data_IF_022598035413
#
_entry.id   IF_022598035413
#
_cell.length_a   1.000
_cell.length_b   1.000
_cell.length_c   1.000
_cell.angle_alpha   90.00
_cell.angle_beta   90.00
_cell.angle_gamma   90.00
#
_symmetry.space_group_name_H-M   'P 1'
#
loop_
_entity.id
_entity.type
_entity.pdbx_description
1 polymer ?
#
# COMPACT_ATOMS: atom_id res chain seq x y z
N UNK A 1 -13.53 17.85 -27.98
CA UNK A 1 -14.51 16.61 -27.75
C UNK A 1 -14.29 15.79 -26.58
N UNK A 2 -14.76 15.60 -25.81
CA UNK A 2 -15.03 14.94 -24.24
C UNK A 2 -14.08 13.78 -24.44
N UNK A 3 -13.40 14.01 -23.28
CA UNK A 3 -12.85 12.81 -22.73
C UNK A 3 -13.41 11.51 -21.97
N UNK A 4 -13.21 10.21 -23.05
CA UNK A 4 -13.68 9.09 -22.22
C UNK A 4 -13.31 7.84 -21.66
N UNK A 5 -13.30 7.29 -21.10
CA UNK A 5 -12.86 6.46 -19.96
C UNK A 5 -13.73 4.83 -20.63
N UNK A 6 -12.78 4.04 -20.67
CA UNK A 6 -13.00 2.85 -21.53
C UNK A 6 -12.17 1.73 -20.56
N UNK A 7 -13.20 0.70 -20.60
CA UNK A 7 -13.06 -0.55 -19.64
C UNK A 7 -13.58 -1.79 -21.03
N UNK A 8 -12.34 -2.53 -21.17
CA UNK A 8 -12.79 -3.64 -22.07
C UNK A 8 -12.39 -4.67 -21.44
N UNK A 9 -13.36 -5.86 -20.91
CA UNK A 9 -12.74 -7.32 -20.53
C UNK A 9 -13.52 -8.30 -21.79
N UNK A 10 -12.66 -9.21 -21.51
CA UNK A 10 -12.24 -10.22 -22.67
C UNK A 10 -11.92 -11.10 -21.91
N UNK A 11 -13.51 -11.89 -21.68
CA UNK A 11 -13.45 -13.28 -20.82
C UNK A 11 -13.26 -14.45 -21.57
N UNK A 12 -12.46 -15.29 -21.05
CA UNK A 12 -11.76 -16.66 -21.18
C UNK A 12 -13.09 -17.57 -21.85
N UNK A 13 -14.31 -17.29 -21.39
CA UNK A 13 -15.37 -18.12 -21.48
C UNK A 13 -15.44 -18.81 -22.86
N UNK A 14 -16.08 -19.93 -22.53
CA UNK A 14 -16.37 -21.42 -23.67
C UNK A 14 -17.78 -20.40 -24.84
N UNK A 15 -18.50 -19.69 -24.19
CA UNK A 15 -19.13 -19.54 -25.19
C UNK A 15 -19.19 -17.83 -25.81
N UNK A 16 -17.38 -17.43 -26.15
CA UNK A 16 -17.28 -16.59 -26.94
C UNK A 16 -18.36 -15.92 -28.41
N UNK A 17 -18.41 -14.74 -28.37
CA UNK A 17 -19.51 -13.86 -29.34
C UNK A 17 -19.19 -13.98 -30.57
N UNK A 18 -19.34 -14.66 -31.90
CA UNK A 18 -18.85 -14.61 -32.70
C UNK A 18 -18.05 -13.86 -33.11
N UNK A 19 -16.78 -14.05 -33.96
CA UNK A 19 -16.05 -13.45 -34.11
C UNK A 19 -15.69 -11.87 -34.94
N UNK A 20 -17.19 -11.84 -35.64
CA UNK A 20 -17.34 -10.49 -36.48
C UNK A 20 -18.55 -9.91 -35.52
N UNK A 21 -18.65 -10.44 -34.40
CA UNK A 21 -19.64 -9.11 -33.57
C UNK A 21 -17.83 -8.49 -32.61
N UNK A 22 -16.89 -9.31 -32.28
CA UNK A 22 -15.92 -8.76 -31.64
C UNK A 22 -15.33 -7.72 -32.39
N UNK A 23 -14.98 -7.89 -33.80
CA UNK A 23 -14.21 -7.23 -34.70
C UNK A 23 -14.96 -5.94 -35.48
N UNK A 24 -16.17 -6.14 -35.08
CA UNK A 24 -17.37 -4.77 -35.43
C UNK A 24 -16.95 -3.95 -34.40
N UNK A 25 -17.29 -4.34 -33.28
CA UNK A 25 -17.22 -3.53 -31.80
C UNK A 25 -15.81 -2.85 -31.77
N UNK A 26 -14.71 -3.68 -31.75
CA UNK A 26 -13.58 -3.08 -31.85
C UNK A 26 -13.30 -1.99 -32.72
N UNK A 27 -13.75 -1.82 -33.94
CA UNK A 27 -13.62 -1.45 -35.56
C UNK A 27 -14.18 0.64 -34.63
N UNK A 28 -15.60 0.03 -34.14
CA UNK A 28 -16.13 1.25 -33.49
C UNK A 28 -15.50 1.52 -32.96
N UNK A 29 -14.72 0.94 -31.35
CA UNK A 29 -13.90 1.26 -30.35
C UNK A 29 -12.46 2.46 -31.05
N UNK A 30 -12.16 1.74 -31.99
CA UNK A 30 -10.62 2.19 -32.21
C UNK A 30 -10.88 3.36 -33.18
N UNK A 31 -12.25 3.50 -33.30
CA UNK A 31 -12.45 4.53 -34.61
C UNK A 31 -12.51 6.04 -33.38
N UNK A 32 -12.69 5.99 -32.07
CA UNK A 32 -12.96 6.84 -30.89
C UNK A 32 -11.87 6.70 -30.47
N UNK A 33 -10.36 6.34 -30.47
CA UNK A 33 -9.49 5.84 -29.26
C UNK A 33 -8.65 7.23 -29.07
N UNK A 34 -8.83 8.21 -30.19
CA UNK A 34 -8.42 9.85 -29.68
C UNK A 34 -8.71 10.58 -28.80
N UNK A 35 -9.65 9.73 -28.35
CA UNK A 35 -10.91 10.47 -27.44
C UNK A 35 -10.40 9.28 -25.86
N UNK A 36 -9.58 8.57 -25.94
CA UNK A 36 -9.37 7.71 -24.74
C UNK A 36 -8.62 8.55 -23.83
N UNK A 37 -9.23 8.65 -22.39
CA UNK A 37 -8.10 9.40 -21.51
C UNK A 37 -7.60 8.30 -20.34
N UNK A 38 -8.93 7.37 -20.05
CA UNK A 38 -8.11 6.49 -19.70
C UNK A 38 -8.62 5.10 -20.03
N UNK A 39 -8.38 4.12 -19.96
CA UNK A 39 -8.23 2.88 -20.32
C UNK A 39 -8.10 1.32 -19.63
N UNK A 40 -8.91 0.62 -19.28
CA UNK A 40 -8.51 -0.47 -18.43
C UNK A 40 -8.98 -1.43 -19.51
N UNK A 41 -7.73 -2.34 -19.46
CA UNK A 41 -7.63 -4.18 -19.76
C UNK A 41 -7.83 -5.00 -19.18
N UNK A 42 -8.53 -6.18 -19.16
CA UNK A 42 -9.00 -6.97 -18.43
C UNK A 42 -9.06 -8.29 -19.26
N UNK A 43 -7.62 -9.27 -19.41
CA UNK A 43 -8.16 -10.45 -20.65
C UNK A 43 -7.29 -11.48 -19.81
N UNK A 44 -7.43 -12.61 -20.17
CA UNK A 44 -7.19 -13.62 -20.19
C UNK A 44 -5.64 -14.04 -21.48
N UNK A 45 -4.62 -14.87 -20.87
CA UNK A 45 -3.64 -15.24 -21.67
C UNK A 45 -4.16 -15.88 -22.60
N UNK A 46 -3.74 -15.64 -24.08
CA UNK A 46 -4.06 -15.89 -25.15
C UNK A 46 -5.58 -16.20 -25.09
N UNK A 47 -6.70 -15.17 -24.88
CA UNK A 47 -7.66 -14.68 -25.09
C UNK A 47 -8.17 -14.05 -26.53
N UNK A 48 -7.24 -13.17 -26.57
CA UNK A 48 -7.31 -12.14 -27.85
C UNK A 48 -5.89 -12.41 -28.90
N UNK A 49 -6.37 -12.41 -30.15
CA UNK A 49 -6.07 -11.80 -30.77
C UNK A 49 -5.67 -10.14 -31.62
N UNK A 50 -4.76 -9.49 -30.63
CA UNK A 50 -4.39 -8.10 -30.38
C UNK A 50 -4.05 -7.29 -31.32
N UNK A 51 -4.20 -8.08 -32.70
CA UNK A 51 -4.44 -7.73 -34.02
C UNK A 51 -5.24 -7.09 -34.20
N UNK A 52 -6.45 -7.24 -33.63
CA UNK A 52 -7.63 -5.77 -33.65
C UNK A 52 -7.49 -4.61 -32.77
N UNK A 53 -6.37 -4.66 -32.16
CA UNK A 53 -6.27 -3.40 -31.45
C UNK A 53 -5.17 -2.22 -31.91
N UNK A 54 -4.56 -2.93 -33.08
CA UNK A 54 -3.74 -2.33 -34.12
C UNK A 54 -3.83 -0.97 -34.50
N UNK A 55 -5.17 -0.70 -34.77
CA UNK A 55 -5.71 0.38 -35.45
C UNK A 55 -6.10 1.60 -34.31
N UNK A 56 -5.49 1.63 -33.09
CA UNK A 56 -5.41 2.71 -31.69
C UNK A 56 -3.62 3.10 -31.82
N UNK A 57 -3.03 2.31 -32.43
CA UNK A 57 -1.65 2.76 -32.32
C UNK A 57 -1.60 3.99 -33.13
N UNK A 58 -0.53 4.93 -32.14
CA UNK A 58 -0.42 6.18 -32.62
C UNK A 58 -1.82 7.47 -32.57
N UNK A 59 -2.78 6.42 -31.86
CA UNK A 59 -3.92 7.76 -31.76
C UNK A 59 -4.33 7.72 -30.53
N UNK A 60 -3.50 7.50 -29.35
CA UNK A 60 -3.63 7.34 -27.80
C UNK A 60 -3.22 8.59 -27.43
N UNK A 61 -3.40 10.08 -28.29
CA UNK A 61 -2.38 11.11 -28.02
C UNK A 61 -2.85 11.79 -26.22
N UNK A 62 -4.18 11.56 -25.84
CA UNK A 62 -4.56 12.03 -24.50
C UNK A 62 -4.59 10.92 -23.31
N UNK A 63 -4.48 9.62 -24.04
CA UNK A 63 -4.23 8.81 -22.61
C UNK A 63 -3.38 9.10 -21.45
N UNK A 64 -3.88 8.96 -20.53
CA UNK A 64 -3.18 9.43 -19.05
C UNK A 64 -3.06 8.33 -18.06
N UNK A 65 -4.09 7.83 -18.08
CA UNK A 65 -4.37 6.36 -17.18
C UNK A 65 -4.60 4.97 -17.69
N UNK A 66 -3.82 3.44 -18.06
CA UNK A 66 -3.66 2.77 -18.60
C UNK A 66 -4.12 1.91 -17.48
N UNK A 67 -4.56 1.03 -17.20
CA UNK A 67 -4.97 -0.58 -16.67
C UNK A 67 -5.00 -1.55 -17.11
N UNK A 68 -3.97 -2.58 -17.05
CA UNK A 68 -3.84 -3.60 -17.52
C UNK A 68 -3.94 -4.96 -15.98
N UNK A 69 -4.59 -5.66 -16.95
CA UNK A 69 -4.99 -6.74 -16.23
C UNK A 69 -5.17 -8.15 -16.59
N UNK A 70 -3.67 -9.11 -16.79
CA UNK A 70 -3.98 -9.89 -17.25
C UNK A 70 -4.02 -11.30 -15.85
N UNK A 71 -5.20 -11.89 -16.91
CA UNK A 71 -5.07 -13.82 -15.99
C UNK A 71 -4.49 -14.61 -16.65
N UNK A 72 -3.28 -15.27 -15.98
CA UNK A 72 -2.87 -16.56 -16.52
C UNK A 72 -3.61 -17.87 -16.84
N UNK A 73 -3.83 -18.13 -18.05
CA UNK A 73 -4.58 -19.80 -18.07
C UNK A 73 -3.07 -20.80 -17.98
N UNK A 74 -3.39 -21.70 -16.73
CA UNK A 74 -2.21 -22.54 -16.60
C UNK A 74 -2.39 -23.60 -18.19
N UNK A 75 -1.40 -23.24 -18.89
CA UNK A 75 -1.06 -23.58 -20.10
C UNK A 75 -0.16 -22.53 -21.17
N UNK A 76 0.73 -23.34 -21.52
CA UNK A 76 2.31 -22.69 -22.41
C UNK A 76 1.49 -22.23 -23.80
N UNK A 77 0.73 -20.87 -23.69
CA UNK A 77 0.84 -20.20 -25.35
C UNK A 77 1.62 -19.05 -25.19
N UNK A 78 1.81 -18.71 -26.48
CA UNK A 78 3.47 -17.59 -27.32
C UNK A 78 2.75 -16.58 -26.26
N UNK A 79 3.67 -16.08 -26.09
CA UNK A 79 3.97 -14.70 -25.06
C UNK A 79 3.01 -13.25 -26.36
N UNK A 80 2.49 -13.20 -25.12
CA UNK A 80 1.88 -11.48 -25.50
C UNK A 80 2.81 -10.82 -25.90
N UNK A 81 2.76 -9.64 -27.17
CA UNK A 81 3.29 -8.61 -27.15
C UNK A 81 2.44 -7.18 -27.30
N UNK A 82 2.71 -5.86 -26.83
CA UNK A 82 1.84 -5.09 -27.11
C UNK A 82 2.39 -3.80 -27.36
N UNK A 83 2.86 -3.57 -28.57
CA UNK A 83 3.50 -2.64 -29.34
C UNK A 83 2.65 -0.95 -28.91
N UNK A 84 1.70 -0.89 -28.84
CA UNK A 84 0.20 0.01 -29.09
C UNK A 84 0.70 1.17 -27.83
N UNK A 85 0.93 0.92 -27.21
CA UNK A 85 1.12 2.06 -26.07
C UNK A 85 2.73 2.77 -26.26
N UNK A 86 3.59 2.39 -27.04
CA UNK A 86 4.92 2.75 -26.75
C UNK A 86 4.49 4.43 -27.46
N UNK A 87 3.96 5.01 -28.06
CA UNK A 87 3.80 5.74 -28.40
C UNK A 87 2.50 6.49 -27.62
N UNK A 88 2.02 7.13 -26.45
CA UNK A 88 1.48 6.91 -25.41
C UNK A 88 1.92 9.02 -24.93
N UNK A 89 1.89 9.90 -25.55
CA UNK A 89 3.03 10.86 -24.98
C UNK A 89 2.30 11.08 -23.46
N UNK A 90 1.06 11.52 -23.78
CA UNK A 90 0.36 11.79 -22.38
C UNK A 90 0.20 10.65 -20.91
N UNK A 91 0.64 9.33 -21.47
CA UNK A 91 0.41 8.63 -20.44
C UNK A 91 1.46 8.67 -19.56
N UNK A 92 1.36 8.23 -17.85
CA UNK A 92 1.83 9.13 -17.24
C UNK A 92 1.16 8.10 -15.61
N UNK A 93 -0.04 7.83 -15.75
CA UNK A 93 -0.51 6.65 -14.33
C UNK A 93 -0.57 5.16 -15.04
N UNK A 94 0.28 3.98 -14.49
CA UNK A 94 0.16 2.21 -15.35
C UNK A 94 0.14 1.85 -14.04
N UNK A 95 -1.04 0.98 -14.03
CA UNK A 95 -1.50 -0.03 -12.90
C UNK A 95 -1.70 -1.15 -14.07
N UNK A 96 -0.66 -2.14 -13.75
CA UNK A 96 -0.40 -3.41 -14.00
C UNK A 96 -0.46 -4.28 -12.92
N UNK A 97 -1.63 -5.11 -13.41
CA UNK A 97 -1.50 -6.82 -12.92
C UNK A 97 -0.77 -7.65 -13.85
N UNK A 98 0.38 -8.44 -13.39
CA UNK A 98 1.34 -9.38 -13.76
C UNK A 98 1.63 -10.30 -13.33
N UNK A 99 1.36 -11.56 -13.80
CA UNK A 99 1.29 -12.78 -13.47
C UNK A 99 2.36 -13.47 -14.25
N UNK A 100 3.56 -13.67 -14.12
CA UNK A 100 4.80 -14.21 -14.29
C UNK A 100 5.61 -13.44 -14.97
N UNK A 101 6.51 -13.60 -15.94
CA UNK A 101 7.20 -13.41 -16.31
C UNK A 101 7.02 -12.24 -17.72
N UNK A 102 5.66 -12.08 -17.73
CA UNK A 102 5.24 -11.10 -18.50
C UNK A 102 5.22 -9.43 -18.70
N UNK A 103 6.26 -8.84 -17.86
CA UNK A 103 6.68 -7.60 -17.83
C UNK A 103 7.36 -7.26 -19.10
N UNK A 104 8.24 -7.64 -19.73
CA UNK A 104 9.09 -7.57 -20.85
C UNK A 104 8.72 -7.43 -22.10
N UNK A 105 7.05 -7.30 -22.17
CA UNK A 105 5.67 -7.90 -22.88
C UNK A 105 4.91 -6.42 -23.37
N UNK A 106 5.00 -5.72 -22.56
CA UNK A 106 4.37 -4.39 -22.26
C UNK A 106 5.13 -3.44 -23.06
N UNK A 107 5.41 -2.55 -23.84
CA UNK A 107 6.14 -1.28 -24.21
C UNK A 107 5.51 -0.24 -23.51
N UNK A 108 6.21 0.23 -22.81
CA UNK A 108 5.45 1.56 -22.07
C UNK A 108 5.85 2.70 -22.37
N UNK A 109 6.25 4.31 -22.68
CA UNK A 109 6.43 5.31 -22.69
C UNK A 109 7.29 5.38 -21.27
N UNK A 110 7.86 4.49 -20.52
CA UNK A 110 8.42 4.17 -19.03
C UNK A 110 9.03 5.98 -18.88
N UNK A 111 9.74 6.52 -19.65
CA UNK A 111 9.99 8.04 -18.76
C UNK A 111 8.56 8.66 -18.59
N UNK A 112 7.76 8.53 -19.68
CA UNK A 112 6.67 9.34 -18.57
C UNK A 112 6.31 9.40 -17.62
N UNK A 113 5.94 7.91 -17.13
CA UNK A 113 5.32 7.45 -15.84
C UNK A 113 5.90 7.81 -14.97
N UNK A 114 4.79 8.78 -14.05
CA UNK A 114 5.06 9.55 -12.71
C UNK A 114 4.57 8.41 -11.73
N UNK A 115 3.20 7.30 -11.90
CA UNK A 115 2.65 6.81 -10.89
C UNK A 115 2.57 5.62 -11.59
N UNK A 116 2.94 4.33 -10.66
CA UNK A 116 3.21 3.20 -11.17
C UNK A 116 2.64 1.93 -10.25
N UNK A 117 1.21 1.18 -10.53
CA UNK A 117 0.71 0.08 -9.50
C UNK A 117 1.43 -1.31 -10.49
N UNK A 118 1.84 -2.02 -9.39
CA UNK A 118 2.45 -3.15 -9.73
C UNK A 118 1.77 -4.12 -8.52
N UNK A 119 1.20 -5.10 -9.09
CA UNK A 119 0.54 -6.52 -8.25
C UNK A 119 0.88 -7.24 -9.01
N UNK A 120 1.93 -8.09 -8.52
CA UNK A 120 2.73 -9.37 -8.88
C UNK A 120 2.93 -10.48 -8.10
N UNK A 121 2.27 -11.77 -8.91
CA UNK A 121 2.74 -13.09 -8.46
C UNK A 121 3.72 -13.67 -8.41
N UNK A 122 4.76 -14.29 -7.62
CA UNK A 122 5.86 -14.78 -7.89
C UNK A 122 6.97 -14.03 -8.85
N UNK A 123 7.01 -12.70 -8.44
CA UNK A 123 7.57 -11.69 -8.76
C UNK A 123 9.19 -12.33 -9.33
N UNK A 124 9.23 -11.62 -10.56
CA UNK A 124 10.63 -11.91 -10.91
C UNK A 124 11.81 -10.24 -10.98
N UNK A 125 12.13 -10.37 -9.36
CA UNK A 125 12.55 -8.77 -9.30
C UNK A 125 13.70 -7.89 -10.28
N UNK A 126 14.49 -8.91 -11.13
CA UNK A 126 15.42 -8.68 -12.43
C UNK A 126 14.93 -7.78 -13.58
N UNK A 127 13.80 -8.56 -13.77
CA UNK A 127 13.10 -8.16 -14.66
C UNK A 127 11.93 -6.61 -14.42
N UNK A 128 11.04 -6.61 -13.21
CA UNK A 128 10.99 -5.04 -12.47
C UNK A 128 11.88 -4.36 -12.02
N UNK A 129 13.05 -5.02 -11.79
CA UNK A 129 13.82 -3.52 -11.69
C UNK A 129 14.66 -3.52 -12.84
N UNK A 130 14.42 -3.94 -14.27
CA UNK A 130 15.29 -3.20 -15.35
C UNK A 130 13.67 -2.42 -15.95
N UNK A 131 12.30 -2.59 -15.54
CA UNK A 131 11.58 -1.70 -16.11
C UNK A 131 11.60 -0.10 -15.38
N UNK A 132 11.87 -0.42 -13.30
CA UNK A 132 11.52 0.72 -12.61
C UNK A 132 13.45 1.44 -12.92
N UNK A 133 14.08 1.00 -14.25
CA UNK A 133 15.26 1.54 -14.19
C UNK A 133 15.30 2.61 -15.32
N UNK A 134 14.54 2.04 -16.47
CA UNK A 134 14.02 3.00 -17.15
C UNK A 134 12.89 4.27 -16.51
N UNK A 135 12.33 3.94 -15.65
CA UNK A 135 11.29 5.07 -14.84
C UNK A 135 11.46 6.15 -14.63
N UNK A 136 12.28 6.89 -15.17
CA UNK A 136 13.60 8.13 -14.77
C UNK A 136 12.41 8.77 -13.70
N UNK A 137 11.26 9.22 -14.38
CA UNK A 137 10.65 10.19 -14.07
C UNK A 137 9.27 9.88 -12.81
N UNK A 138 9.35 8.49 -12.06
CA UNK A 138 8.50 7.95 -11.20
C UNK A 138 8.31 9.22 -9.90
N UNK A 139 7.25 9.08 -9.59
CA UNK A 139 7.35 9.82 -8.42
C UNK A 139 6.02 8.69 -7.40
N UNK A 140 5.44 8.29 -7.25
CA UNK A 140 4.43 7.36 -6.82
C UNK A 140 5.10 6.13 -7.25
N UNK A 141 5.17 4.88 -6.20
CA UNK A 141 5.36 3.24 -6.67
C UNK A 141 4.10 2.68 -5.70
N UNK A 142 3.54 2.00 -6.32
CA UNK A 142 2.64 0.94 -5.06
C UNK A 142 3.39 -0.72 -6.05
N UNK A 143 3.40 -1.63 -4.54
CA UNK A 143 4.11 -2.70 -5.25
C UNK A 143 2.99 -4.05 -4.13
N UNK A 144 2.19 -4.85 -4.91
CA UNK A 144 1.89 -5.97 -4.37
C UNK A 144 2.06 -6.72 -4.80
N UNK A 145 3.20 -7.38 -3.88
CA UNK A 145 3.99 -8.84 -4.09
C UNK A 145 3.59 -9.95 -3.33
N UNK A 146 3.04 -10.98 -4.30
CA UNK A 146 2.83 -12.52 -3.54
C UNK A 146 3.65 -13.41 -3.94
N UNK A 147 3.74 -14.60 -2.85
CA UNK A 147 5.05 -15.69 -3.68
C UNK A 147 6.09 -15.80 -3.62
N UNK A 148 7.10 -16.27 -3.81
CA UNK A 148 8.50 -16.30 -3.65
C UNK A 148 8.70 -15.50 -4.67
N UNK A 149 9.80 -14.59 -4.51
CA UNK A 149 10.40 -13.55 -4.73
C UNK A 149 12.06 -14.57 -5.26
N UNK A 150 12.00 -14.14 -6.86
CA UNK A 150 13.63 -14.26 -7.32
C UNK A 150 14.97 -13.41 -7.05
N UNK A 151 15.90 -13.86 -6.49
CA UNK A 151 16.70 -12.70 -6.39
C UNK A 151 17.18 -12.19 -7.75
N UNK A 152 17.24 -10.16 -7.59
CA UNK A 152 17.86 -10.23 -8.81
C UNK A 152 19.52 -9.61 -7.98
N UNK A 153 20.23 -9.01 -9.19
CA UNK A 153 21.29 -8.64 -9.28
C UNK A 153 21.80 -6.93 -9.28
N UNK A 154 20.11 -6.36 -9.72
CA UNK A 154 20.38 -5.21 -10.35
C UNK A 154 20.16 -4.36 -9.01
N UNK A 155 20.32 -3.29 -8.49
CA UNK A 155 20.39 -2.32 -8.25
C UNK A 155 19.39 -1.01 -8.24
N UNK A 156 18.82 -0.81 -8.25
CA UNK A 156 17.61 0.36 -8.72
C UNK A 156 17.58 1.42 -8.14
N UNK A 157 17.84 2.39 -9.48
CA UNK A 157 17.92 4.14 -8.39
C UNK A 157 16.54 5.20 -8.72
N UNK A 158 15.96 4.78 -8.06
CA UNK A 158 14.66 6.02 -8.28
C UNK A 158 14.76 7.66 -7.81
N UNK A 159 15.57 8.34 -8.18
CA UNK A 159 16.19 9.47 -8.02
C UNK A 159 14.75 10.99 -7.86
N UNK A 160 13.59 10.67 -8.43
CA UNK A 160 12.36 11.26 -8.44
C UNK A 160 11.58 10.41 -7.07
N UNK A 161 11.57 9.04 -7.01
CA UNK A 161 10.53 8.60 -5.92
C UNK A 161 9.54 9.33 -4.35
N UNK A 162 8.99 9.96 -4.34
CA UNK A 162 8.52 10.61 -3.03
C UNK A 162 7.35 9.71 -2.51
N UNK A 163 6.55 8.65 -3.15
CA UNK A 163 5.74 7.83 -2.25
C UNK A 163 6.28 6.22 -2.49
N UNK A 164 6.45 5.64 -1.88
CA UNK A 164 6.31 4.30 -1.86
C UNK A 164 5.04 3.20 -0.99
N UNK A 165 4.51 2.45 -1.41
CA UNK A 165 3.37 1.45 -1.06
C UNK A 165 4.03 0.08 -1.33
N UNK A 166 4.48 -0.44 -0.73
CA UNK A 166 4.49 -2.05 -0.27
C UNK A 166 3.58 -2.83 0.17
N UNK A 167 2.90 -3.73 -0.04
CA UNK A 167 2.04 -5.06 -0.04
C UNK A 167 3.35 -6.32 0.06
N UNK A 168 3.16 -6.88 1.20
CA UNK A 168 3.80 -8.20 1.00
C UNK A 168 2.97 -9.38 1.37
N UNK A 169 2.71 -10.68 1.23
CA UNK A 169 2.49 -11.54 1.72
C UNK A 169 3.63 -12.45 2.43
N UNK A 170 4.65 -12.49 2.35
CA UNK A 170 5.56 -12.62 3.11
C UNK A 170 6.95 -11.75 3.33
N UNK A 171 7.09 -11.37 4.71
CA UNK A 171 7.87 -10.57 5.42
C UNK A 171 9.57 -10.66 4.72
N UNK A 172 9.85 -11.70 4.26
CA UNK A 172 10.80 -12.07 3.84
C UNK A 172 11.36 -11.34 2.40
N UNK A 173 10.51 -11.06 1.90
CA UNK A 173 10.18 -10.38 0.39
C UNK A 173 10.83 -8.93 0.23
N UNK A 174 10.79 -8.58 1.20
CA UNK A 174 11.47 -7.21 1.99
C UNK A 174 12.92 -6.98 1.71
N UNK A 175 13.28 -8.33 3.09
CA UNK A 175 14.91 -8.66 2.80
C UNK A 175 15.81 -8.84 1.71
N UNK A 176 14.90 -9.23 0.43
CA UNK A 176 15.58 -9.38 -0.72
C UNK A 176 15.33 -8.26 -0.79
N UNK A 177 13.98 -7.42 -1.35
CA UNK A 177 13.64 -6.23 -1.92
C UNK A 177 14.43 -5.29 -1.56
N UNK A 178 14.09 -4.76 -0.46
CA UNK A 178 14.61 -3.01 0.20
C UNK A 178 16.12 -2.98 -0.11
N UNK A 179 17.49 -3.72 -0.35
CA UNK A 179 18.42 -4.06 -0.17
C UNK A 179 18.44 -3.36 -2.03
N UNK A 180 18.52 -3.57 -2.75
CA UNK A 180 18.54 -2.96 -3.91
C UNK A 180 17.72 -1.40 -4.80
N UNK A 181 16.95 -1.21 -3.65
CA UNK A 181 16.41 0.06 -3.99
C UNK A 181 17.25 1.29 -3.08
N UNK A 182 17.75 2.77 -4.06
CA UNK A 182 18.33 3.64 -3.84
C UNK A 182 17.15 4.69 -4.11
N UNK A 183 16.53 6.00 -3.00
CA UNK A 183 15.33 5.83 -3.75
C UNK A 183 15.30 7.22 -2.45
N UNK A 184 16.60 8.31 -2.73
CA UNK A 184 17.11 9.72 -2.04
C UNK A 184 15.75 11.05 -1.77
N UNK A 185 14.69 10.54 -2.84
CA UNK A 185 13.60 11.60 -2.57
C UNK A 185 12.43 11.34 -2.28
N UNK A 186 12.21 9.76 -1.00
CA UNK A 186 11.09 9.31 -0.95
C UNK A 186 11.11 10.46 0.92
N UNK A 187 9.65 10.85 0.72
CA UNK A 187 8.70 11.15 1.79
C UNK A 187 7.77 10.31 2.42
N UNK A 188 7.12 9.11 1.53
CA UNK A 188 5.90 8.81 1.91
C UNK A 188 6.22 7.66 1.94
N UNK A 189 5.77 6.33 3.01
CA UNK A 189 6.79 5.10 2.69
C UNK A 189 4.75 4.34 3.33
N UNK A 190 4.09 3.58 2.89
CA UNK A 190 3.48 2.71 3.48
C UNK A 190 3.75 1.13 3.52
N UNK A 191 3.69 0.46 4.57
CA UNK A 191 3.86 -0.98 4.44
C UNK A 191 2.50 -1.56 4.80
N UNK A 192 1.98 -2.48 4.15
CA UNK A 192 1.28 -3.58 3.98
C UNK A 192 1.23 -4.90 4.11
N UNK A 193 0.15 -5.59 5.28
CA UNK A 193 0.37 -7.41 4.76
C UNK A 193 -0.79 -7.37 4.09
N UNK A 194 -0.69 -8.48 3.20
CA UNK A 194 -2.00 -8.28 2.78
C UNK A 194 -2.80 -10.11 3.16
N UNK A 195 -1.44 -10.26 3.91
CA UNK A 195 -2.13 -12.30 4.12
C UNK A 195 -1.92 -12.58 5.75
N UNK A 196 -3.00 -13.53 5.55
CA UNK A 196 -3.22 -13.99 6.83
C UNK A 196 -1.98 -15.14 7.15
N UNK A 197 -0.85 -15.09 6.28
CA UNK A 197 0.02 -15.96 6.62
C UNK A 197 1.28 -15.81 7.50
N UNK A 198 0.75 -14.62 7.71
CA UNK A 198 2.05 -14.29 9.06
C UNK A 198 2.26 -14.49 10.19
N UNK A 199 0.96 -15.24 10.48
CA UNK A 199 0.88 -15.79 12.15
C UNK A 199 2.19 -16.76 13.03
N UNK A 200 2.71 -17.12 12.36
CA UNK A 200 4.62 -17.84 13.06
C UNK A 200 5.37 -16.46 12.55
N UNK A 201 5.48 -16.05 11.78
CA UNK A 201 6.67 -15.04 11.53
C UNK A 201 7.19 -13.75 11.98
N UNK A 202 8.02 -13.82 12.88
CA UNK A 202 8.30 -12.19 13.00
C UNK A 202 8.69 -11.14 12.25
N UNK A 203 8.32 -10.53 11.94
CA UNK A 203 8.88 -9.21 11.28
C UNK A 203 10.49 -8.62 11.97
N UNK A 204 11.08 -8.89 10.71
CA UNK A 204 12.53 -8.44 10.54
C UNK A 204 12.37 -7.23 10.21
N UNK A 205 12.94 -6.34 11.17
CA UNK A 205 13.09 -4.65 10.76
C UNK A 205 14.50 -4.19 10.36
N UNK A 206 15.69 -4.84 10.19
CA UNK A 206 17.23 -4.61 9.94
C UNK A 206 16.54 -4.16 8.47
N UNK A 207 16.40 -4.93 7.26
CA UNK A 207 16.42 -4.20 6.01
C UNK A 207 15.76 -3.04 6.03
N UNK A 208 14.62 -2.97 6.80
CA UNK A 208 13.67 -1.41 6.77
C UNK A 208 14.81 -0.56 6.76
N UNK A 209 15.37 -0.53 8.32
CA UNK A 209 16.32 -0.02 8.27
C UNK A 209 17.57 0.68 7.69
N UNK A 210 18.02 -0.53 7.30
CA UNK A 210 19.19 -0.34 5.92
C UNK A 210 18.76 0.52 5.07
N UNK A 211 17.79 0.63 4.85
CA UNK A 211 16.64 1.08 3.67
C UNK A 211 16.79 2.60 3.86
N UNK A 212 16.59 2.89 5.24
CA UNK A 212 16.35 4.26 5.19
C UNK A 212 17.87 4.69 5.29
N UNK A 213 18.29 3.99 5.75
CA UNK A 213 19.80 4.64 5.84
C UNK A 213 20.58 4.70 4.88
N UNK A 214 20.86 3.67 3.80
CA UNK A 214 21.03 3.59 2.42
C UNK A 214 20.56 5.04 1.58
N UNK A 215 19.29 5.05 2.00
CA UNK A 215 18.22 6.10 0.59
C UNK A 215 18.82 7.28 1.41
N UNK A 216 19.05 7.71 2.58
CA UNK A 216 19.73 8.58 2.96
C UNK A 216 18.04 9.99 2.92
N UNK A 217 17.29 9.12 2.71
CA UNK A 217 15.81 9.73 2.72
C UNK A 217 15.14 10.37 3.73
N UNK A 218 14.22 11.85 3.52
CA UNK A 218 13.41 12.47 4.93
C UNK A 218 12.18 11.86 5.00
N UNK A 219 11.88 10.98 5.46
CA UNK A 219 10.28 10.56 5.37
C UNK A 219 9.73 11.79 6.46
N UNK A 220 8.31 11.92 6.20
CA UNK A 220 7.62 12.74 6.72
C UNK A 220 6.06 12.15 6.80
N UNK A 221 5.58 11.09 6.17
CA UNK A 221 4.48 9.94 6.02
C UNK A 221 5.24 8.35 6.54
N UNK A 222 4.59 8.11 7.42
CA UNK A 222 4.69 6.54 7.66
C UNK A 222 3.06 6.07 7.79
N UNK A 223 2.90 4.89 7.01
CA UNK A 223 1.88 3.97 6.92
C UNK A 223 2.31 2.51 7.19
N UNK A 224 1.69 1.77 8.66
CA UNK A 224 2.09 0.41 8.54
C UNK A 224 0.43 -0.20 8.77
N UNK A 225 0.02 -0.95 8.08
CA UNK A 225 -0.88 -1.38 8.06
C UNK A 225 -0.71 -2.97 8.52
N UNK A 226 -1.56 -3.74 8.97
CA UNK A 226 -1.53 -5.01 9.10
C UNK A 226 -0.27 -6.26 9.33
N UNK A 227 1.08 -5.43 10.00
CA UNK A 227 1.88 -5.92 10.48
C UNK A 227 2.16 -6.99 11.38
N UNK A 228 2.64 -7.77 12.09
CA UNK A 228 2.90 -8.44 13.05
C UNK A 228 4.15 -8.16 13.54
N UNK A 229 4.17 -6.79 14.08
CA UNK A 229 4.92 -5.96 14.36
C UNK A 229 4.63 -5.54 15.85
N UNK A 230 5.86 -5.42 16.72
CA UNK A 230 5.77 -5.21 18.19
C UNK A 230 5.74 -3.81 18.62
N UNK A 231 5.25 -3.22 19.87
CA UNK A 231 5.62 -1.93 20.09
C UNK A 231 6.85 -1.68 19.93
N UNK A 232 7.57 -2.27 20.05
CA UNK A 232 9.29 -2.21 20.68
C UNK A 232 9.84 -1.46 19.21
N UNK A 233 9.39 -2.68 18.61
CA UNK A 233 10.11 -2.31 17.06
C UNK A 233 9.10 -1.26 16.34
N UNK A 234 8.28 -1.18 16.68
CA UNK A 234 7.79 0.33 15.94
C UNK A 234 8.29 1.56 16.43
N UNK A 235 8.49 1.89 17.38
CA UNK A 235 9.22 2.82 18.53
C UNK A 235 10.69 2.67 18.03
N UNK A 236 11.44 1.95 17.48
CA UNK A 236 12.43 2.02 17.13
C UNK A 236 12.34 2.58 15.56
N UNK A 237 11.72 2.22 14.85
CA UNK A 237 11.52 2.84 13.68
C UNK A 237 11.42 4.63 13.55
N UNK A 238 10.26 4.83 14.67
CA UNK A 238 9.92 6.62 15.17
C UNK A 238 11.62 7.00 15.42
N UNK A 239 12.31 5.91 15.62
CA UNK A 239 13.45 6.50 16.26
C UNK A 239 14.40 7.45 15.04
N UNK A 240 13.72 6.50 13.95
CA UNK A 240 15.06 6.75 12.87
C UNK A 240 14.47 8.29 11.83
N UNK A 241 13.34 8.70 12.10
CA UNK A 241 12.35 9.56 11.46
C UNK A 241 11.88 10.98 12.57
N UNK A 242 12.83 11.83 13.17
CA UNK A 242 12.50 12.95 13.54
C UNK A 242 12.05 13.80 12.29
N UNK A 243 11.86 13.62 11.52
CA UNK A 243 10.96 14.37 10.66
C UNK A 243 9.36 14.17 10.30
N UNK A 244 9.10 12.88 10.37
CA UNK A 244 7.71 12.52 10.56
C UNK A 244 6.63 13.34 11.21
N UNK A 245 5.84 13.98 10.03
CA UNK A 245 4.73 14.73 10.44
C UNK A 245 2.90 13.82 10.39
N UNK A 246 3.02 12.55 9.27
CA UNK A 246 1.78 12.00 9.41
C UNK A 246 2.41 10.44 9.83
N UNK A 247 1.81 9.85 10.85
CA UNK A 247 1.81 8.52 11.30
C UNK A 247 0.17 7.36 11.41
N UNK A 248 0.31 6.69 10.53
CA UNK A 248 -1.08 5.54 10.36
C UNK A 248 -0.52 4.73 11.29
N UNK A 249 -0.58 4.16 11.55
CA UNK A 249 -0.87 2.23 12.31
C UNK A 249 -2.28 1.73 12.29
N UNK A 250 -2.03 0.71 12.05
CA UNK A 250 -3.68 -0.26 12.19
C UNK A 250 -2.89 -1.53 11.98
N UNK A 251 -3.37 -2.42 13.14
CA UNK A 251 -2.94 -3.74 13.93
C UNK A 251 -3.38 -4.97 13.08
N UNK A 252 -2.81 -6.19 12.96
CA UNK A 252 -3.50 -7.07 12.08
C UNK A 252 -4.27 -7.76 12.89
N UNK A 253 -5.78 -8.03 12.02
CA UNK A 253 -6.44 -8.78 12.65
C UNK A 253 -6.40 -9.99 11.82
N UNK A 254 -6.50 -11.04 13.01
CA UNK A 254 -6.74 -12.40 12.75
C UNK A 254 -8.15 -12.72 12.61
N UNK A 255 -9.16 -13.00 11.80
CA UNK A 255 -9.68 -13.49 11.19
C UNK A 255 -10.50 -14.76 11.47
N UNK A 256 -9.21 -15.88 11.48
CA UNK A 256 -10.40 -17.10 11.15
C UNK A 256 -9.68 -17.99 12.50
N UNK A 257 -10.42 -18.23 13.05
CA UNK A 257 -9.91 -19.55 13.98
C UNK A 257 -9.05 -20.39 13.30
N UNK A 258 -8.16 -20.93 13.61
CA UNK A 258 -7.21 -21.84 12.45
C UNK A 258 -7.98 -23.06 12.73
N UNK A 259 -7.68 -23.22 11.29
CA UNK A 259 -8.20 -24.76 10.71
C UNK A 259 -7.75 -25.77 11.79
N UNK A 260 -8.33 -27.06 11.92
CA UNK A 260 -8.06 -27.32 13.74
C UNK A 260 -6.83 -27.57 14.24
N UNK A 261 -5.75 -26.41 14.66
CA UNK A 261 -4.44 -26.62 15.02
C UNK A 261 -5.16 -26.86 16.66
N UNK A 262 -3.86 -27.89 16.77
CA UNK A 262 -3.71 -27.86 18.01
C UNK A 262 -3.57 -26.84 19.33
N UNK A 263 -4.43 -26.61 20.50
CA UNK A 263 -5.28 -25.44 21.13
C UNK A 263 -3.72 -24.61 21.79
N UNK A 264 -2.06 -25.36 21.65
CA UNK A 264 -1.11 -24.89 22.41
C UNK A 264 -0.53 -23.54 21.13
N UNK A 265 -1.32 -23.48 19.54
CA UNK A 265 -0.87 -23.28 18.77
C UNK A 265 -1.69 -21.29 18.54
N UNK A 266 -2.97 -21.79 19.40
CA UNK A 266 -3.84 -20.87 19.47
C UNK A 266 -3.98 -19.66 20.68
N UNK A 267 -2.73 -20.08 21.76
CA UNK A 267 -2.73 -19.18 23.05
C UNK A 267 -1.18 -18.09 22.37
N UNK A 268 -0.38 -18.65 21.30
CA UNK A 268 0.39 -17.61 21.01
C UNK A 268 -0.01 -16.23 20.07
N UNK A 269 -1.36 -16.46 19.33
CA UNK A 269 -1.59 -15.43 18.43
C UNK A 269 -2.50 -14.55 19.32
N UNK A 270 -2.67 -14.64 20.36
CA UNK A 270 -3.75 -13.38 21.12
C UNK A 270 -2.81 -12.18 21.15
N UNK A 271 -3.43 -11.08 19.97
CA UNK A 271 -3.44 -9.82 20.36
C UNK A 271 -1.89 -9.34 19.42
N UNK A 272 -2.13 -9.07 18.05
CA UNK A 272 -0.61 -8.14 17.86
C UNK A 272 -1.40 -6.69 18.24
N UNK A 273 -1.29 -6.78 19.61
CA UNK A 273 -1.35 -4.64 20.31
C UNK A 273 -0.58 -4.41 20.32
N UNK A 274 -0.45 -3.72 19.37
CA UNK A 274 1.03 -2.58 19.20
C UNK A 274 0.68 -1.22 19.61
N UNK A 275 -0.64 -1.03 20.15
CA UNK A 275 -0.87 0.38 20.84
C UNK A 275 -0.91 0.00 22.26
N UNK A 276 0.41 -0.12 22.67
CA UNK A 276 0.24 -0.40 24.41
C UNK A 276 0.56 0.66 24.95
N UNK A 277 0.37 0.70 26.53
CA UNK A 277 1.07 1.51 27.38
C UNK A 277 2.43 2.15 27.27
N UNK A 278 3.30 1.47 26.62
CA UNK A 278 4.65 1.43 26.40
C UNK A 278 4.82 2.30 25.22
N UNK A 279 4.29 2.35 24.08
CA UNK A 279 4.07 2.89 22.72
C UNK A 279 3.33 4.41 23.25
N UNK A 280 2.66 4.58 23.79
CA UNK A 280 1.90 5.80 24.18
C UNK A 280 2.68 6.48 25.07
N UNK A 281 3.15 6.19 26.47
CA UNK A 281 4.36 6.79 27.02
C UNK A 281 5.43 7.17 26.65
N UNK A 282 6.07 6.47 25.50
CA UNK A 282 7.14 6.79 24.25
C UNK A 282 6.81 8.40 23.40
N UNK A 283 5.74 8.05 22.75
CA UNK A 283 5.01 9.19 22.24
C UNK A 283 4.68 10.18 22.95
N UNK A 284 4.43 10.45 24.29
CA UNK A 284 4.12 11.30 25.80
C UNK A 284 5.58 12.40 25.30
N UNK A 285 5.06 13.83 25.29
CA UNK A 285 6.29 14.62 25.41
C UNK A 285 6.46 15.27 26.80
N UNK A 286 7.41 14.98 27.38
CA UNK A 286 7.62 15.41 28.48
C UNK A 286 9.09 16.66 28.94
N UNK A 287 8.51 17.64 28.66
CA UNK A 287 9.43 18.84 28.81
C UNK A 287 10.10 18.83 29.85
N UNK A 288 9.72 18.34 30.76
CA UNK A 288 10.51 18.40 32.27
C UNK A 288 12.18 17.16 31.52
N UNK A 289 11.54 16.11 30.97
CA UNK A 289 12.85 14.92 30.68
C UNK A 289 13.73 15.62 29.73
N UNK A 290 15.29 15.19 30.20
CA UNK A 290 16.16 15.26 28.97
C UNK A 290 16.19 14.26 27.83
N UNK A 291 15.51 13.67 27.82
CA UNK A 291 15.36 12.40 26.86
C UNK A 291 14.91 13.33 25.36
N UNK A 292 15.52 13.04 24.22
CA UNK A 292 15.08 13.48 23.27
C UNK A 292 13.59 13.08 22.80
N UNK A 293 12.94 13.77 22.54
CA UNK A 293 11.42 13.64 22.08
C UNK A 293 11.42 12.46 20.49
N UNK A 294 10.38 11.39 20.85
CA UNK A 294 9.91 10.37 19.47
C UNK A 294 9.44 11.49 18.84
N UNK A 295 9.28 11.61 17.17
CA UNK A 295 8.48 12.13 16.36
C UNK A 295 8.27 13.49 16.99
N UNK A 296 9.02 14.54 17.18
CA UNK A 296 9.41 15.83 17.14
C UNK A 296 8.02 16.83 16.48
N UNK A 297 7.62 16.62 15.29
CA UNK A 297 7.02 17.18 14.24
C UNK A 297 5.83 15.96 13.52
N UNK A 298 5.63 15.31 14.62
CA UNK A 298 4.55 14.53 14.06
C UNK A 298 3.07 15.62 14.69
N UNK A 299 1.94 15.88 13.76
CA UNK A 299 1.18 16.30 13.62
C UNK A 299 -0.26 15.74 12.90
N UNK A 300 -0.10 14.60 12.76
CA UNK A 300 -1.22 13.73 12.00
C UNK A 300 -0.82 12.59 13.03
N UNK A 301 -1.92 11.74 13.85
CA UNK A 301 -1.70 10.38 13.87
C UNK A 301 -3.02 9.78 13.87
N UNK A 302 -3.00 8.54 13.05
CA UNK A 302 -3.95 7.23 13.39
C UNK A 302 -3.80 5.83 13.52
N UNK A 303 -4.61 5.25 14.67
CA UNK A 303 -4.80 4.13 15.40
C UNK A 303 -5.93 3.82 14.53
N UNK A 304 -5.63 2.26 14.14
CA UNK A 304 -6.87 1.61 13.85
C UNK A 304 -6.57 0.19 15.09
N UNK A 305 -7.04 0.17 15.95
CA UNK A 305 -6.81 -0.98 17.04
C UNK A 305 -8.03 -2.26 16.84
N UNK A 306 -7.58 -3.38 17.00
CA UNK A 306 -8.17 -4.67 17.22
C UNK A 306 -9.10 -4.47 18.56
N UNK A 307 -8.48 -4.59 19.69
CA UNK A 307 -9.36 -4.46 20.85
C UNK A 307 -7.60 -3.95 21.98
N UNK A 308 -8.84 -3.86 23.15
CA UNK A 308 -7.90 -3.26 24.46
C UNK A 308 -7.63 -1.41 23.64
N UNK A 309 -7.47 -0.45 24.88
CA UNK A 309 -6.72 0.52 24.06
C UNK A 309 -6.78 1.34 25.71
N UNK A 310 -5.38 1.51 26.18
CA UNK A 310 -5.01 1.54 27.37
C UNK A 310 -5.59 3.36 27.56
N UNK A 311 -6.90 3.65 27.99
CA UNK A 311 -7.33 5.04 27.57
C UNK A 311 -6.36 6.38 28.63
N UNK A 312 -6.38 5.98 29.51
CA UNK A 312 -5.31 7.11 30.41
C UNK A 312 -4.05 7.23 29.81
N UNK A 313 -3.33 6.44 29.17
CA UNK A 313 -2.01 6.52 28.56
C UNK A 313 -1.91 7.32 26.91
N UNK A 314 -3.62 7.11 26.40
CA UNK A 314 -4.07 7.47 25.71
C UNK A 314 -4.29 9.43 25.81
N UNK A 315 -4.61 9.26 26.81
CA UNK A 315 -5.25 11.09 27.63
C UNK A 315 -3.81 11.81 28.02
N UNK A 316 -3.21 10.69 27.93
CA UNK A 316 -1.76 11.53 28.62
C UNK A 316 -0.57 11.87 27.49
N UNK A 317 -0.94 11.32 26.49
CA UNK A 317 0.02 11.24 25.35
C UNK A 317 -0.61 12.26 24.63
N UNK A 318 -1.81 11.99 24.12
CA UNK A 318 -2.61 13.65 23.52
C UNK A 318 -2.51 15.14 24.40
N UNK A 319 -2.53 14.93 25.40
CA UNK A 319 -2.66 16.43 26.39
C UNK A 319 -1.22 16.82 26.37
N UNK A 320 -0.01 15.93 26.35
CA UNK A 320 1.48 16.19 26.25
C UNK A 320 1.71 16.72 24.79
N UNK A 321 0.90 16.47 23.64
CA UNK A 321 0.78 17.10 21.89
C UNK A 321 0.03 17.82 21.57
N UNK A 322 -1.23 18.12 22.39
CA UNK A 322 -1.93 19.22 21.81
C UNK A 322 -1.81 20.30 22.82
N UNK A 323 -0.80 21.26 22.71
CA UNK A 323 -0.05 22.73 23.18
C UNK A 323 -0.65 23.61 22.50
N UNK A 324 -0.86 24.54 23.02
CA UNK A 324 -1.35 26.19 22.02
C UNK A 324 0.20 26.49 21.46
N UNK A 325 1.05 26.78 22.86
CA UNK A 325 2.20 26.43 22.50
C UNK A 325 3.80 25.79 22.75
N UNK A 326 3.40 24.82 21.71
CA UNK A 326 4.74 24.12 22.08
C UNK A 326 5.68 24.59 22.12
N UNK A 327 7.08 23.78 22.48
CA UNK A 327 8.83 23.96 22.54
C UNK A 327 9.15 23.81 21.27
N UNK A 328 9.98 25.08 21.20
CA UNK A 328 10.68 25.05 20.00
C UNK A 328 11.47 23.88 19.94
N UNK A 329 10.79 23.35 18.27
CA UNK A 329 11.57 22.32 17.94
C UNK A 329 10.43 20.88 17.98
N UNK A 330 9.74 21.07 18.60
CA UNK A 330 8.52 20.12 18.66
C UNK A 330 6.96 21.05 18.17
N UNK A 331 6.50 20.15 17.55
CA UNK A 331 4.98 20.64 16.47
C UNK A 331 3.97 20.13 17.15
N UNK A 332 3.00 20.72 17.72
CA UNK A 332 1.43 20.64 18.01
C UNK A 332 0.65 19.70 17.56
N UNK A 333 0.20 18.29 18.03
CA UNK A 333 -1.03 17.53 16.83
C UNK A 333 -1.84 18.04 16.84
N UNK A 334 -2.52 18.45 15.29
CA UNK A 334 -3.32 18.59 14.45
C UNK A 334 -4.38 17.83 14.19
N UNK A 335 -4.22 16.53 13.89
CA UNK A 335 -5.33 15.55 14.02
C UNK A 335 -4.89 14.20 14.62
N UNK A 336 -6.16 13.45 15.43
CA UNK A 336 -6.02 12.17 15.76
C UNK A 336 -6.91 11.68 15.39
N UNK A 337 -6.82 10.57 14.77
CA UNK A 337 -7.99 9.54 14.18
C UNK A 337 -7.69 8.44 15.35
N UNK A 338 -8.97 7.56 15.22
CA UNK A 338 -9.29 6.48 16.51
C UNK A 338 -10.13 5.56 15.36
N UNK A 339 -9.86 4.47 15.03
CA UNK A 339 -10.55 3.48 15.00
C UNK A 339 -10.52 2.29 15.83
N UNK A 340 -11.64 1.82 16.14
CA UNK A 340 -11.76 0.52 17.09
C UNK A 340 -12.24 -0.58 16.05
N UNK A 341 -12.00 -1.41 15.81
CA UNK A 341 -12.30 -3.07 15.32
C UNK A 341 -13.33 -3.62 16.10
N UNK A 342 -14.49 -3.88 16.09
CA UNK A 342 -15.50 -4.67 16.46
C UNK A 342 -15.15 -6.31 16.62
N UNK A 343 -14.99 -6.71 17.77
CA UNK A 343 -15.34 -8.58 17.55
C UNK A 343 -16.80 -8.95 17.19
N UNK A 344 -17.14 -9.75 16.16
CA UNK A 344 -18.51 -10.32 15.88
C UNK A 344 -18.18 -11.32 17.36
N UNK A 345 -18.63 -11.02 18.22
CA UNK A 345 -18.78 -12.16 19.74
C UNK A 345 -20.35 -12.94 18.63
N UNK A 346 -19.97 -14.02 18.06
CA UNK A 346 -20.80 -14.77 17.84
C UNK A 346 -22.14 -15.42 18.75
N UNK A 347 -22.47 -14.67 19.67
CA UNK A 347 -23.25 -15.13 20.97
C UNK A 347 -24.02 -14.04 21.65
N UNK A 348 -25.27 -14.01 21.23
CA UNK A 348 -26.32 -13.15 21.95
C UNK A 348 -25.95 -11.85 22.92
N UNK A 349 -24.91 -11.64 23.32
CA UNK A 349 -24.51 -10.22 24.38
C UNK A 349 -24.71 -9.15 23.64
N UNK A 350 -25.40 -8.65 23.43
CA UNK A 350 -26.01 -7.10 22.81
C UNK A 350 -24.72 -6.35 23.61
N UNK A 351 -24.24 -6.34 24.03
CA UNK A 351 -23.28 -5.27 24.71
C UNK A 351 -22.67 -4.55 24.28
N UNK A 352 -22.92 -3.46 23.39
CA UNK A 352 -22.48 -2.51 22.21
C UNK A 352 -20.70 -2.17 23.30
N UNK A 353 -19.12 -2.09 22.98
CA UNK A 353 -18.59 -1.79 23.12
C UNK A 353 -18.75 -0.36 23.90
N UNK A 354 -18.49 -0.66 25.50
CA UNK A 354 -18.41 0.94 26.27
C UNK A 354 -18.17 2.20 25.40
N UNK A 355 -18.75 3.05 25.01
CA UNK A 355 -18.10 4.45 24.27
C UNK A 355 -17.45 5.47 24.99
N UNK A 356 -16.85 5.02 26.10
CA UNK A 356 -16.54 5.74 27.61
C UNK A 356 -15.18 5.95 26.71
N UNK A 357 -14.59 5.64 25.83
CA UNK A 357 -12.87 5.84 25.34
C UNK A 357 -13.66 7.37 24.17
N UNK A 358 -14.72 7.09 23.76
CA UNK A 358 -14.80 8.61 22.41
C UNK A 358 -14.94 9.44 23.24
N UNK A 359 -16.23 9.61 24.19
CA UNK A 359 -16.68 9.80 25.49
C UNK A 359 -15.13 10.92 25.47
N UNK A 360 -13.79 10.43 26.28
CA UNK A 360 -12.80 10.97 26.70
C UNK A 360 -12.91 12.05 25.17
N UNK A 361 -12.41 11.52 24.55
CA UNK A 361 -11.56 12.33 23.39
C UNK A 361 -12.90 13.19 22.77
N UNK A 362 -13.63 13.89 23.41
CA UNK A 362 -14.73 14.94 22.89
C UNK A 362 -13.90 16.36 23.66
N UNK A 363 -13.15 16.38 24.97
CA UNK A 363 -12.85 17.17 25.26
C UNK A 363 -11.45 18.00 24.17
N UNK A 364 -10.94 17.08 24.18
CA UNK A 364 -10.38 17.62 22.88
C UNK A 364 -10.72 18.22 21.77
N UNK A 365 -11.59 17.57 20.75
CA UNK A 365 -12.08 17.72 19.69
C UNK A 365 -12.70 19.53 20.64
N UNK A 366 -13.18 19.93 21.49
CA UNK A 366 -14.18 21.20 21.84
C UNK A 366 -12.88 22.13 22.23
N UNK A 367 -11.57 21.74 22.78
CA UNK A 367 -10.82 22.85 22.53
C UNK A 367 -9.38 22.84 21.55
N UNK A 368 -10.53 22.29 20.39
CA UNK A 368 -9.70 22.58 18.70
C UNK A 368 -9.11 21.58 18.04
N UNK A 369 -8.69 20.59 18.79
CA UNK A 369 -7.87 18.95 17.94
C UNK A 369 -9.22 18.57 17.16
N UNK A 370 -9.02 18.34 15.77
CA UNK A 370 -9.26 17.77 14.75
C UNK A 370 -9.09 15.97 15.30
N UNK A 371 -10.55 15.73 15.95
CA UNK A 371 -10.76 14.09 16.28
C UNK A 371 -11.96 13.55 15.28
N UNK A 372 -10.77 12.27 15.02
CA UNK A 372 -12.47 11.54 14.39
C UNK A 372 -12.31 9.99 15.31
N UNK A 373 -13.17 9.45 15.47
CA UNK A 373 -13.29 8.32 15.92
C UNK A 373 -14.51 7.34 15.23
N UNK A 374 -14.39 6.53 15.22
CA UNK A 374 -15.16 4.89 14.31
C UNK A 374 -15.08 4.00 15.35
N UNK A 375 -15.86 3.47 15.17
CA UNK A 375 -16.19 1.84 15.28
C UNK A 375 -16.17 1.04 14.28
N UNK A 376 -15.69 -0.04 13.68
CA UNK A 376 -16.15 -0.65 12.59
C UNK A 376 -16.21 -2.14 13.10
N UNK A 377 -17.78 -2.33 13.14
CA UNK A 377 -18.63 -3.54 13.01
C UNK A 377 -18.37 -4.10 11.78
N UNK A 378 -17.29 -4.31 10.87
CA UNK A 378 -16.94 -4.79 9.50
C UNK A 378 -16.97 -6.37 9.67
N UNK A 379 -18.00 -6.58 8.78
CA UNK A 379 -18.48 -7.89 8.31
C UNK A 379 -17.29 -7.89 6.74
N UNK A 380 -16.50 -9.30 7.80
CA UNK A 380 -15.49 -9.75 6.99
C UNK A 380 -14.92 -11.30 7.21
#
# INVERSE_FOLDING_TARGET
MSPLAITLHFAGDYLAPPHEVVASTCEVLTQNSSRWNTLSLCFYEGAIELSMLEPIRGNLAILQNLEIHIQEETGRKEPFQSPFFNDCPSLNTVDLNLTGPSSERIRLPWQHITSLTLNTWNPNLGEIFRALSVCTNLRRLAWSLDGTAVLASNNVHLSHLQSLSITVDEPEILSVLLPHLSVPKLSSIELCNSSDTWRDRTWDEEPFKRFLIQSSCTITSLHLRYLPITDIRVLLFLELLPNLHSFCLQECTYKYPPPPTPIYLRIRMKDNVVVTRTFLTRLTIDCESLAKPIVPRLTDLELVLNVGLEQQALIEMLSSRWLPEPPSGIDALKSFSLTVMGQREDQDDESEPEPECFALLQHFRRAGLRVTTSYNRELW
#
